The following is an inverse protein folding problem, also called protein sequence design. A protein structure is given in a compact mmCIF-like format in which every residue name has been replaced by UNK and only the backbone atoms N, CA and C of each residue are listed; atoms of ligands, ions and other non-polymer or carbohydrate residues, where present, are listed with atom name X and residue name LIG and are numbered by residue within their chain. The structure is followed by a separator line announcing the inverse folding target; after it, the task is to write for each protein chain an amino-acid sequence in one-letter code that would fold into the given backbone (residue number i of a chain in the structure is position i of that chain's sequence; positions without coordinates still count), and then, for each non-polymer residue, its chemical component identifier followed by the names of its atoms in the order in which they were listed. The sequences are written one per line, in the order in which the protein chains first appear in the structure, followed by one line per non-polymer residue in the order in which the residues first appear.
data_IF_712797513560
#
_entry.id   IF_712797513560
#
_cell.length_a   1.000
_cell.length_b   1.000
_cell.length_c   1.000
_cell.angle_alpha   90.00
_cell.angle_beta   90.00
_cell.angle_gamma   90.00
#
_symmetry.space_group_name_H-M   'P 1'
#
loop_
_entity.id
_entity.type
_entity.pdbx_description
1 polymer ?
#
# COMPACT_ATOMS: atom_id res chain seq x y z
N UNK A 1 16.32 -24.01 -20.81
CA UNK A 1 16.26 -24.18 -19.34
C UNK A 1 16.76 -22.53 -19.04
N UNK A 2 15.88 -21.72 -19.12
CA UNK A 2 15.82 -20.51 -18.32
C UNK A 2 14.73 -19.60 -18.86
N UNK A 3 13.94 -20.02 -18.56
CA UNK A 3 12.42 -19.17 -18.15
C UNK A 3 13.07 -18.17 -17.24
N UNK A 4 13.70 -17.04 -17.23
CA UNK A 4 13.65 -16.06 -16.47
C UNK A 4 12.24 -15.56 -16.59
N UNK A 5 11.65 -16.19 -15.96
CA UNK A 5 10.47 -15.45 -15.40
C UNK A 5 10.70 -14.40 -14.64
N UNK A 6 11.06 -13.19 -15.53
CA UNK A 6 10.89 -11.79 -15.00
C UNK A 6 9.40 -11.60 -13.99
N UNK A 7 9.32 -12.48 -12.78
CA UNK A 7 7.94 -11.70 -12.00
C UNK A 7 8.78 -10.58 -11.02
N UNK A 8 8.92 -9.52 -11.79
CA UNK A 8 8.94 -7.84 -11.85
C UNK A 8 7.83 -7.34 -11.24
N UNK A 9 6.86 -8.05 -10.45
CA UNK A 9 5.66 -7.62 -10.28
C UNK A 9 6.19 -6.70 -8.69
N UNK A 10 6.67 -5.59 -8.80
CA UNK A 10 7.38 -4.67 -7.56
C UNK A 10 5.92 -3.89 -6.86
N UNK A 11 5.02 -4.75 -7.07
CA UNK A 11 4.23 -4.24 -6.26
C UNK A 11 3.60 -4.20 -4.68
N UNK A 12 4.93 -4.18 -3.95
CA UNK A 12 4.78 -4.23 -2.62
C UNK A 12 5.89 -3.01 -2.14
N UNK A 13 6.81 -2.34 -2.92
CA UNK A 13 7.80 -1.46 -2.08
C UNK A 13 7.14 -0.06 -2.25
N UNK A 14 5.95 0.41 -2.73
CA UNK A 14 5.22 1.36 -2.92
C UNK A 14 5.27 1.80 -0.91
N UNK A 15 6.11 2.98 -0.85
CA UNK A 15 6.11 4.20 0.75
C UNK A 15 4.55 4.06 1.25
N UNK A 16 3.41 4.44 0.19
CA UNK A 16 2.14 4.40 0.30
C UNK A 16 1.67 3.39 1.08
N UNK A 17 1.88 2.06 0.23
CA UNK A 17 1.67 0.93 0.78
C UNK A 17 1.87 0.50 2.45
N UNK A 18 3.31 0.58 2.69
CA UNK A 18 4.04 0.31 3.80
C UNK A 18 3.97 1.01 5.18
N UNK A 19 3.31 2.28 4.84
CA UNK A 19 2.85 3.64 5.55
C UNK A 19 1.73 3.30 5.94
N UNK A 20 0.69 3.04 5.58
CA UNK A 20 -0.46 2.46 6.29
C UNK A 20 -0.79 1.48 6.32
N UNK A 21 0.09 0.21 6.12
CA UNK A 21 0.19 -1.36 6.95
C UNK A 21 0.51 -0.68 8.35
N UNK A 22 1.90 -0.39 8.67
CA UNK A 22 2.24 0.46 10.01
C UNK A 22 1.17 0.83 10.70
N UNK A 23 0.64 1.84 10.21
CA UNK A 23 -0.11 2.62 11.31
C UNK A 23 -1.28 1.72 11.70
N UNK A 24 -1.91 0.74 10.64
CA UNK A 24 -3.17 -0.14 11.05
C UNK A 24 -2.80 -1.19 12.17
N UNK A 25 -1.53 -1.60 11.51
CA UNK A 25 -0.50 -2.74 12.43
C UNK A 25 -0.72 -1.82 13.87
N UNK A 26 -0.30 -0.91 14.48
CA UNK A 26 0.05 -0.31 15.64
C UNK A 26 -1.44 0.03 15.66
N UNK A 27 -2.39 0.44 15.21
CA UNK A 27 -3.87 1.02 16.00
C UNK A 27 -4.21 -0.35 16.12
N UNK A 28 -4.43 -2.01 15.24
CA UNK A 28 -4.81 -2.82 16.06
C UNK A 28 -4.38 -3.27 17.05
N UNK A 29 -2.91 -3.43 16.80
CA UNK A 29 -2.42 -3.99 18.07
C UNK A 29 -3.21 -3.32 19.31
N UNK A 30 -3.11 -1.91 19.52
CA UNK A 30 -3.45 -1.54 20.89
C UNK A 30 -4.63 -1.00 20.71
N UNK A 31 -5.58 -1.83 20.08
CA UNK A 31 -6.95 -2.01 20.18
C UNK A 31 -7.49 -3.47 20.34
N UNK A 32 -5.85 -4.65 20.39
CA UNK A 32 -6.66 -6.19 20.63
C UNK A 32 -5.90 -5.80 22.36
N UNK A 33 -4.52 -5.09 22.55
CA UNK A 33 -4.23 -5.03 23.84
C UNK A 33 -5.05 -4.32 25.15
N UNK A 34 -6.50 -3.28 24.30
CA UNK A 34 -7.42 -2.36 25.19
C UNK A 34 -8.32 -3.33 25.94
N UNK A 35 -8.58 -4.24 24.81
CA UNK A 35 -10.09 -5.29 25.32
C UNK A 35 -9.38 -6.36 26.23
N UNK A 36 -7.91 -6.87 26.23
CA UNK A 36 -7.34 -7.66 27.21
C UNK A 36 -7.62 -6.95 28.78
N UNK A 37 -7.32 -5.44 28.73
CA UNK A 37 -6.75 -4.67 29.91
C UNK A 37 -8.16 -3.52 30.34
N UNK A 38 -9.80 -4.29 29.45
CA UNK A 38 -10.82 -3.82 29.95
C UNK A 38 -10.86 -2.12 29.87
N UNK A 39 -10.32 -2.13 28.87
CA UNK A 39 -9.87 -0.19 28.72
C UNK A 39 -10.32 0.14 27.19
N UNK A 40 -11.61 0.81 27.72
CA UNK A 40 -12.58 1.35 26.76
C UNK A 40 -11.82 2.91 26.11
N UNK A 41 -11.43 3.58 26.67
CA UNK A 41 -10.56 4.88 26.34
C UNK A 41 -9.23 4.30 25.10
N UNK A 42 -8.40 3.51 26.09
CA UNK A 42 -7.12 2.59 24.99
C UNK A 42 -7.79 2.21 23.55
N UNK A 43 -8.90 2.08 23.79
CA UNK A 43 -9.93 0.79 22.82
C UNK A 43 -9.80 1.98 21.66
N UNK A 44 -10.58 2.79 22.13
CA UNK A 44 -10.81 4.08 21.03
C UNK A 44 -9.81 4.91 20.81
N UNK A 45 -9.04 5.07 21.20
CA UNK A 45 -7.52 5.36 20.77
C UNK A 45 -7.13 4.53 19.83
N UNK A 46 -6.70 3.33 19.96
CA UNK A 46 -6.65 2.24 18.78
C UNK A 46 -7.41 2.53 17.50
N UNK A 47 -8.77 2.50 17.95
CA UNK A 47 -9.75 2.70 16.81
C UNK A 47 -9.17 4.01 16.14
N UNK A 48 -9.14 5.42 16.22
CA UNK A 48 -8.37 6.09 16.33
C UNK A 48 -7.06 6.07 14.96
N UNK A 49 -6.38 5.35 15.80
CA UNK A 49 -5.21 5.39 14.94
C UNK A 49 -5.24 4.64 13.52
N UNK A 50 -6.25 3.52 13.57
CA UNK A 50 -6.46 2.65 12.03
C UNK A 50 -7.35 3.75 11.36
N UNK A 51 -8.04 4.48 11.81
CA UNK A 51 -8.95 5.30 10.84
C UNK A 51 -7.80 6.83 10.48
N UNK A 52 -7.08 6.91 11.27
CA UNK A 52 -5.59 7.87 10.47
C UNK A 52 -4.77 6.71 9.56
N UNK A 53 -4.25 5.17 9.70
CA UNK A 53 -3.68 4.86 8.70
C UNK A 53 -4.36 4.68 7.82
N UNK A 54 -5.73 4.56 8.01
CA UNK A 54 -6.45 4.28 5.82
C UNK A 54 -6.71 6.09 5.39
N UNK A 55 -6.37 6.90 6.55
CA UNK A 55 -6.67 8.39 5.49
C UNK A 55 -5.27 8.33 5.14
N UNK A 56 -4.05 8.29 5.70
CA UNK A 56 -2.43 8.59 5.40
C UNK A 56 -2.27 7.63 3.84
N UNK A 57 -2.76 6.60 3.60
CA UNK A 57 -2.49 5.65 2.40
C UNK A 57 -3.30 5.84 1.39
N UNK A 58 -4.89 6.49 1.60
CA UNK A 58 -5.33 7.46 0.91
C UNK A 58 -5.00 8.52 0.35
N UNK A 59 -4.31 9.08 1.37
CA UNK A 59 -3.90 10.69 1.10
C UNK A 59 -2.29 11.01 0.37
N UNK A 60 -1.68 9.36 0.41
CA UNK A 60 -0.30 8.95 0.10
C UNK A 60 -0.46 8.61 -1.45
N UNK A 61 -1.58 7.47 -1.48
CA UNK A 61 -1.70 7.02 -2.76
C UNK A 61 -1.93 8.38 -4.06
N UNK A 62 -2.81 9.34 -3.23
CA UNK A 62 -3.37 11.00 -3.97
C UNK A 62 -1.92 11.77 -4.31
N UNK A 63 -0.99 11.59 -3.53
CA UNK A 63 0.34 12.20 -3.59
C UNK A 63 0.95 12.11 -4.41
N UNK A 64 0.93 10.53 -5.22
CA UNK A 64 1.63 9.58 -6.36
C UNK A 64 3.00 8.96 -5.72
N UNK A 65 2.36 8.81 -4.80
CA UNK A 65 3.23 7.51 -3.86
C UNK A 65 2.84 5.80 -4.10
N UNK A 66 1.54 5.76 -4.66
CA UNK A 66 0.61 4.58 -4.95
C UNK A 66 1.28 4.13 -6.03
N UNK A 67 0.63 2.40 -6.31
CA UNK A 67 1.21 2.10 -7.68
C UNK A 67 0.61 2.40 -8.80
N UNK A 68 2.04 2.35 -9.77
CA UNK A 68 1.43 3.03 -11.33
C UNK A 68 1.58 1.77 -11.57
N UNK A 69 -0.13 2.02 -12.70
CA UNK A 69 -0.30 0.62 -13.54
C UNK A 69 0.35 0.77 -14.77
N UNK A 70 1.13 -0.01 -15.00
CA UNK A 70 2.04 -0.30 -16.17
C UNK A 70 1.00 -0.22 -17.48
N UNK A 71 -0.17 -0.71 -17.13
CA UNK A 71 -1.77 -0.88 -18.30
C UNK A 71 -2.45 0.32 -18.57
N UNK A 72 -2.03 1.05 -17.45
CA UNK A 72 -3.21 2.51 -17.35
C UNK A 72 -3.34 2.89 -18.64
N UNK A 73 -4.79 4.06 -18.32
CA UNK A 73 -4.75 5.02 -19.72
C UNK A 73 -3.80 5.52 -19.92
N UNK A 74 -2.70 6.06 -19.17
CA UNK A 74 -1.29 6.87 -18.89
C UNK A 74 -0.15 6.14 -18.61
N UNK A 75 -0.23 4.50 -19.42
CA UNK A 75 0.63 4.31 -19.86
C UNK A 75 1.19 4.45 -20.30
N UNK A 76 3.03 4.47 -20.63
CA UNK A 76 3.94 4.84 -21.55
C UNK A 76 3.85 4.25 -22.80
N UNK A 77 3.62 4.47 -24.01
CA UNK A 77 3.28 3.89 -25.40
C UNK A 77 4.53 2.77 -25.53
N UNK A 78 5.91 2.77 -24.77
CA UNK A 78 6.61 1.50 -24.51
C UNK A 78 6.07 0.00 -24.62
N UNK A 79 5.05 -0.40 -24.83
CA UNK A 79 4.73 -1.21 -24.69
C UNK A 79 4.23 -1.66 -25.89
N UNK A 80 4.29 -0.69 -27.07
CA UNK A 80 3.27 -1.43 -28.37
C UNK A 80 4.44 -2.03 -29.16
N UNK A 81 4.14 -3.35 -29.60
CA UNK A 81 5.29 -4.48 -30.35
C UNK A 81 5.34 -3.81 -31.36
N UNK A 82 5.77 -2.70 -32.00
CA UNK A 82 5.99 -1.92 -32.99
C UNK A 82 6.69 -1.10 -33.47
N UNK A 83 8.16 -1.23 -33.24
CA UNK A 83 8.83 -0.58 -34.31
C UNK A 83 9.87 -1.90 -34.95
N UNK A 84 10.07 -2.47 -35.73
CA UNK A 84 11.35 -3.26 -35.99
C UNK A 84 12.10 -2.49 -36.75
N UNK A 85 13.04 -1.97 -35.72
CA UNK A 85 14.61 -1.18 -36.08
C UNK A 85 15.58 -2.24 -36.19
N UNK A 86 15.87 -2.42 -37.65
CA UNK A 86 17.04 -3.45 -38.15
C UNK A 86 18.01 -3.95 -36.85
#
# INVERSE_FOLDING_TARGET
MAEHEIHEEDHGHSIAAWTAVIIILVGSALASLAVVLTSTPLFVIGLVICALGAVAGKVLSMAGYGAVTVNGPDAPETGRPEVGVN
#
